data_IF_064472514482
#
_entry.id   IF_064472514482
#
_cell.length_a   1.000
_cell.length_b   1.000
_cell.length_c   1.000
_cell.angle_alpha   90.00
_cell.angle_beta   90.00
_cell.angle_gamma   90.00
#
_symmetry.space_group_name_H-M   'P 1'
#
loop_
_entity.id
_entity.type
_entity.pdbx_description
1 polymer ?
#
# COMPACT_ATOMS: atom_id res chain seq x y z
N UNK A 1 -5.62 -36.49 -0.25
CA UNK A 1 -6.64 -35.45 0.23
C UNK A 1 -5.91 -34.40 0.21
N UNK A 2 -6.27 -33.18 -0.57
CA UNK A 2 -6.10 -31.58 -0.40
C UNK A 2 -6.56 -31.11 0.50
N UNK A 3 -6.33 -30.66 1.51
CA UNK A 3 -7.20 -30.10 2.85
C UNK A 3 -7.73 -28.38 2.39
N UNK A 4 -8.62 -28.16 3.08
CA UNK A 4 -9.48 -26.82 2.67
C UNK A 4 -8.01 -25.47 1.71
N UNK A 5 -8.27 -25.37 0.71
CA UNK A 5 -7.63 -24.05 -0.05
C UNK A 5 -7.86 -22.63 1.06
N UNK A 6 -7.78 -21.93 2.04
CA UNK A 6 -8.18 -21.26 2.81
C UNK A 6 -7.49 -19.93 1.75
N UNK A 7 -8.63 -19.09 1.32
CA UNK A 7 -8.22 -17.93 0.71
C UNK A 7 -8.63 -16.82 1.41
N UNK A 8 -6.68 -16.00 2.13
CA UNK A 8 -6.96 -14.68 2.34
C UNK A 8 -7.13 -13.21 1.47
N UNK A 9 -7.58 -12.82 1.98
CA UNK A 9 -8.20 -11.11 1.84
C UNK A 9 -6.72 -10.54 1.84
N UNK A 10 -5.93 -9.71 0.64
CA UNK A 10 -5.12 -8.80 0.74
C UNK A 10 -5.20 -7.42 -0.30
N UNK A 11 -4.63 -6.73 0.01
CA UNK A 11 -4.87 -5.02 -0.52
C UNK A 11 -3.42 -5.19 -1.23
N UNK A 12 -3.54 -4.12 -2.62
CA UNK A 12 -2.46 -3.89 -3.25
C UNK A 12 -2.42 -2.51 -3.57
N UNK A 13 -1.61 -1.44 -3.36
CA UNK A 13 -1.48 -0.43 -3.56
C UNK A 13 -0.23 -0.26 -4.44
N UNK A 14 -0.57 0.49 -5.43
CA UNK A 14 0.25 0.65 -6.64
C UNK A 14 0.90 1.96 -6.37
N UNK A 15 1.91 2.12 -6.71
CA UNK A 15 2.68 3.51 -6.22
C UNK A 15 2.85 4.13 -7.58
N UNK A 16 1.87 5.77 -7.24
CA UNK A 16 2.33 6.58 -8.91
C UNK A 16 1.40 6.18 -10.04
N UNK A 17 0.65 5.31 -10.08
CA UNK A 17 -0.08 5.25 -11.52
C UNK A 17 -1.24 6.33 -11.52
N UNK A 18 -1.77 6.68 -12.58
CA UNK A 18 -2.82 7.64 -13.10
C UNK A 18 -2.38 8.88 -12.33
N UNK A 19 -1.32 9.61 -11.97
CA UNK A 19 -1.14 10.72 -11.39
C UNK A 19 -0.97 11.62 -12.54
N UNK A 20 -1.30 13.02 -12.62
CA UNK A 20 -1.15 13.95 -13.84
C UNK A 20 -0.66 13.40 -15.32
N UNK A 21 -1.54 12.73 -15.44
CA UNK A 21 -1.11 12.10 -16.98
C UNK A 21 -0.17 10.99 -16.45
N UNK A 22 1.05 10.51 -15.73
CA UNK A 22 1.97 9.51 -16.03
C UNK A 22 1.08 8.59 -15.34
N UNK A 23 1.87 7.26 -15.88
CA UNK A 23 1.63 5.34 -15.65
C UNK A 23 0.42 5.12 -15.28
N UNK A 24 -0.45 5.95 -16.89
CA UNK A 24 -1.73 5.66 -17.35
C UNK A 24 -1.97 4.09 -17.32
N UNK A 25 -2.69 3.56 -16.30
CA UNK A 25 -3.33 2.03 -16.36
C UNK A 25 -4.69 1.97 -16.38
N UNK A 26 -5.69 1.68 -16.73
CA UNK A 26 -6.75 1.43 -17.29
C UNK A 26 -7.35 0.48 -16.36
N UNK A 27 -8.61 0.63 -15.04
CA UNK A 27 -8.14 -0.14 -13.77
C UNK A 27 -8.92 -1.40 -13.94
N UNK A 28 -9.94 -1.44 -15.32
CA UNK A 28 -10.51 -2.54 -16.02
C UNK A 28 -9.20 -3.83 -16.56
N UNK A 29 -8.64 -3.00 -17.48
CA UNK A 29 -7.07 -4.05 -17.43
C UNK A 29 -6.80 -4.41 -16.39
N UNK A 30 -6.35 -3.21 -15.83
CA UNK A 30 -5.41 -3.92 -14.07
C UNK A 30 -6.18 -5.25 -13.52
N UNK A 31 -7.44 -5.23 -13.29
CA UNK A 31 -8.59 -6.29 -12.80
C UNK A 31 -8.09 -7.29 -13.55
N UNK A 32 -7.86 -7.22 -14.98
CA UNK A 32 -7.81 -8.07 -15.72
C UNK A 32 -6.39 -9.09 -15.23
N UNK A 33 -5.36 -7.90 -15.13
CA UNK A 33 -4.09 -8.59 -14.84
C UNK A 33 -3.77 -9.33 -13.52
N UNK A 34 -4.84 -9.09 -12.52
CA UNK A 34 -4.42 -10.12 -11.65
C UNK A 34 -5.43 -11.06 -11.50
N UNK A 35 -6.69 -10.88 -12.23
CA UNK A 35 -7.32 -12.41 -12.94
C UNK A 35 -6.40 -12.83 -13.44
N UNK A 36 -5.61 -12.20 -14.24
CA UNK A 36 -4.73 -13.23 -14.79
C UNK A 36 -3.39 -14.22 -14.20
N UNK A 37 -3.76 -13.58 -13.43
CA UNK A 37 -2.58 -13.93 -11.70
C UNK A 37 -3.01 -15.36 -11.06
N UNK A 38 -4.51 -15.10 -11.63
CA UNK A 38 -5.18 -16.50 -10.66
C UNK A 38 -5.96 -16.00 -9.34
N UNK A 39 -5.59 -14.92 -8.92
CA UNK A 39 -6.65 -14.31 -8.02
C UNK A 39 -7.87 -14.05 -8.22
N UNK A 40 -8.76 -13.92 -6.83
CA UNK A 40 -10.15 -13.84 -6.75
C UNK A 40 -10.38 -12.61 -6.51
N UNK A 41 -11.83 -13.07 -6.49
CA UNK A 41 -12.42 -11.38 -5.74
C UNK A 41 -11.96 -9.96 -6.20
N UNK A 42 -11.12 -9.88 -7.48
CA UNK A 42 -10.43 -8.76 -7.43
C UNK A 42 -11.52 -7.64 -7.75
N UNK A 43 -11.14 -6.74 -7.21
CA UNK A 43 -11.69 -5.36 -6.76
C UNK A 43 -11.17 -4.33 -6.34
N UNK A 44 -11.14 -3.35 -7.59
CA UNK A 44 -9.91 -2.00 -7.65
C UNK A 44 -11.14 -0.83 -6.85
N UNK A 45 -10.84 0.21 -6.39
CA UNK A 45 -11.11 1.81 -5.68
C UNK A 45 -10.19 2.77 -6.01
N UNK A 46 -11.04 3.17 -6.55
CA UNK A 46 -10.72 4.88 -7.46
C UNK A 46 -9.44 4.49 -8.33
N UNK A 47 -9.39 5.31 -8.53
CA UNK A 47 -7.73 5.13 -9.98
C UNK A 47 -6.55 4.95 -9.46
N UNK A 48 -6.55 5.37 -8.02
CA UNK A 48 -4.79 5.47 -7.55
C UNK A 48 -4.22 4.44 -7.51
N UNK A 49 -4.80 3.34 -7.57
CA UNK A 49 -3.98 1.75 -7.78
C UNK A 49 -4.35 0.93 -6.37
N UNK A 50 -5.84 1.07 -5.85
CA UNK A 50 -6.35 0.24 -4.98
C UNK A 50 -6.74 -0.49 -5.22
N UNK A 51 -6.10 -2.38 -5.26
CA UNK A 51 -6.99 -3.44 -5.81
C UNK A 51 -7.13 -4.49 -4.63
N UNK A 52 -8.27 -5.00 -4.34
CA UNK A 52 -8.50 -5.66 -2.77
C UNK A 52 -8.26 -7.26 -3.85
N UNK A 53 -8.22 -8.11 -3.38
CA UNK A 53 -8.12 -9.80 -4.02
C UNK A 53 -7.95 -10.82 -3.07
N UNK A 54 -8.55 -12.18 -3.42
CA UNK A 54 -8.34 -13.32 -2.29
C UNK A 54 -7.26 -13.79 -3.26
N UNK A 55 -6.42 -14.45 -2.39
CA UNK A 55 -5.60 -14.94 -2.93
C UNK A 55 -5.00 -16.46 -1.49
N UNK A 56 -4.09 -17.48 -2.34
CA UNK A 56 -3.45 -18.27 -1.02
C UNK A 56 -1.74 -18.39 -1.42
N UNK A 57 -1.35 -19.18 -1.17
CA UNK A 57 0.22 -19.28 -0.98
C UNK A 57 0.42 -20.07 -2.34
N UNK A 58 -0.37 -21.10 -2.86
CA UNK A 58 -0.90 -22.46 -3.64
C UNK A 58 -0.45 -21.60 -5.03
N UNK A 59 -1.66 -20.04 -4.95
CA UNK A 59 -1.58 -19.61 -6.13
C UNK A 59 -0.21 -19.09 -6.87
N UNK A 60 0.90 -18.97 -6.00
CA UNK A 60 2.12 -18.26 -6.17
C UNK A 60 2.95 -19.70 -6.32
N UNK A 61 2.98 -20.60 -6.73
CA UNK A 61 3.92 -21.60 -6.79
C UNK A 61 3.32 -22.12 -7.71
N UNK A 62 3.64 -21.84 -9.54
CA UNK A 62 3.45 -22.99 -10.49
C UNK A 62 3.48 -24.48 -9.83
N UNK A 63 2.45 -25.23 -9.68
CA UNK A 63 2.43 -26.83 -9.17
C UNK A 63 3.49 -27.73 -8.46
N UNK A 64 4.65 -27.00 -8.19
CA UNK A 64 5.61 -27.95 -8.12
C UNK A 64 6.47 -28.26 -6.55
N UNK A 65 6.37 -26.84 -5.67
CA UNK A 65 7.57 -27.27 -5.29
C UNK A 65 7.21 -25.54 -3.46
N UNK A 66 6.43 -25.61 -3.25
CA UNK A 66 5.68 -24.55 -1.88
C UNK A 66 5.42 -25.72 -1.06
N UNK A 67 6.47 -26.35 -0.27
CA UNK A 67 5.82 -26.73 0.80
C UNK A 67 6.86 -26.07 2.30
N UNK A 68 7.33 -25.01 1.92
CA UNK A 68 8.44 -24.72 2.53
C UNK A 68 8.56 -22.87 2.61
N UNK A 69 7.92 -22.17 1.87
CA UNK A 69 7.55 -20.67 2.30
C UNK A 69 7.53 -20.27 3.48
N UNK A 70 8.40 -19.05 4.42
CA UNK A 70 8.24 -18.52 5.73
C UNK A 70 6.79 -17.83 4.89
N UNK A 71 6.15 -18.03 6.33
CA UNK A 71 4.54 -16.84 6.30
C UNK A 71 4.90 -15.51 5.83
N UNK A 72 6.08 -14.79 6.22
CA UNK A 72 6.73 -13.51 6.02
C UNK A 72 7.15 -13.28 4.11
N UNK A 73 6.90 -14.34 3.47
CA UNK A 73 7.30 -14.77 2.18
C UNK A 73 5.57 -14.14 1.19
N UNK A 74 4.68 -14.36 1.45
CA UNK A 74 3.25 -14.57 1.17
C UNK A 74 3.29 -13.06 0.36
N UNK A 75 3.05 -12.41 0.76
CA UNK A 75 2.54 -10.57 0.52
C UNK A 75 3.92 -9.83 -0.20
N UNK A 76 4.95 -10.42 -0.11
CA UNK A 76 6.24 -10.50 -0.85
C UNK A 76 6.16 -10.63 -2.27
N UNK A 77 6.17 -12.19 -2.47
CA UNK A 77 5.72 -12.82 -3.86
C UNK A 77 4.65 -12.09 -4.15
N UNK A 78 3.57 -11.93 -3.16
CA UNK A 78 2.37 -11.55 -4.45
C UNK A 78 2.59 -10.22 -5.22
N UNK A 79 3.56 -8.95 -4.18
CA UNK A 79 3.72 -7.67 -4.83
C UNK A 79 4.98 -8.04 -6.20
N UNK A 80 5.63 -9.32 -5.58
CA UNK A 80 6.70 -9.19 -7.48
C UNK A 80 6.13 -9.82 -8.03
N UNK A 81 4.80 -10.46 -8.47
CA UNK A 81 4.33 -11.30 -9.37
C UNK A 81 3.41 -10.22 -10.05
N UNK A 82 2.91 -9.27 -9.17
CA UNK A 82 1.88 -8.21 -9.48
C UNK A 82 2.87 -7.26 -10.26
N UNK A 83 3.97 -6.85 -9.90
CA UNK A 83 5.02 -5.67 -10.33
C UNK A 83 5.47 -6.52 -12.04
N UNK A 84 5.78 -7.57 -11.78
CA UNK A 84 6.01 -8.43 -13.54
C UNK A 84 5.02 -8.31 -14.13
N UNK A 85 3.86 -8.66 -14.05
CA UNK A 85 2.57 -8.28 -14.35
C UNK A 85 2.25 -6.83 -15.08
N UNK A 86 2.52 -6.16 -14.20
CA UNK A 86 2.83 -4.85 -14.75
C UNK A 86 3.41 -4.52 -15.59
N UNK A 87 4.83 -4.71 -14.98
CA UNK A 87 5.61 -4.56 -16.35
C UNK A 87 5.71 -5.45 -17.45
N UNK A 88 5.14 -6.57 -17.42
CA UNK A 88 5.13 -7.04 -19.01
C UNK A 88 4.14 -6.53 -19.75
N UNK A 89 2.49 -6.36 -19.01
CA UNK A 89 1.29 -5.78 -19.31
C UNK A 89 1.39 -4.25 -19.65
N UNK A 90 1.56 -3.66 -19.56
CA UNK A 90 1.96 -1.87 -19.67
C UNK A 90 3.29 -1.11 -19.83
N UNK A 91 3.94 -2.16 -19.59
CA UNK A 91 5.54 -1.55 -20.01
C UNK A 91 5.82 -0.58 -19.01
N UNK A 92 5.36 -0.89 -17.51
CA UNK A 92 5.79 0.28 -16.74
C UNK A 92 6.73 -0.37 -14.90
N UNK A 93 7.81 0.33 -14.73
CA UNK A 93 8.15 -0.45 -13.41
C UNK A 93 6.99 0.59 -12.52
N UNK A 94 6.77 -0.45 -11.74
CA UNK A 94 5.38 0.32 -10.51
C UNK A 94 5.38 -0.18 -9.16
N UNK A 95 6.34 0.48 -8.75
CA UNK A 95 6.10 -0.84 -6.80
C UNK A 95 4.82 -0.66 -6.58
N UNK A 96 4.67 -1.78 -5.56
CA UNK A 96 4.00 -2.48 -5.02
C UNK A 96 3.89 -3.10 -4.00
N UNK A 97 3.19 -1.96 -2.66
CA UNK A 97 3.48 -2.79 -1.23
C UNK A 97 1.82 -3.56 -1.36
N UNK A 98 1.96 -5.00 -0.30
CA UNK A 98 0.84 -6.14 -0.48
C UNK A 98 0.68 -6.12 1.03
N UNK A 99 -0.25 -5.99 1.99
CA UNK A 99 -0.85 -6.49 2.82
C UNK A 99 -2.03 -7.06 3.11
N UNK A 100 -2.08 -8.51 4.80
CA UNK A 100 -3.29 -8.65 4.64
C UNK A 100 -4.55 -7.53 4.97
N UNK A 101 -5.91 -8.48 4.95
CA UNK A 101 -6.77 -7.14 5.38
C UNK A 101 -6.06 -7.28 6.93
N UNK A 102 -6.35 -8.26 7.94
CA UNK A 102 -5.86 -8.59 8.91
C UNK A 102 -5.18 -7.76 9.48
N UNK A 103 -4.03 -7.47 8.48
CA UNK A 103 -2.70 -6.41 9.13
C UNK A 103 -3.31 -5.05 8.85
N UNK A 104 -4.04 -4.93 7.96
CA UNK A 104 -4.63 -3.53 7.26
C UNK A 104 -5.55 -2.72 8.74
N UNK A 105 -6.35 -4.11 9.05
CA UNK A 105 -7.30 -3.82 10.28
C UNK A 105 -6.58 -3.60 11.26
N UNK A 106 -5.49 -4.51 12.09
CA UNK A 106 -4.77 -4.26 13.01
C UNK A 106 -3.90 -2.57 13.01
N UNK A 107 -3.25 -2.27 11.92
CA UNK A 107 -3.13 -0.67 11.61
C UNK A 107 -3.57 0.03 12.00
N UNK A 108 -5.06 -0.11 11.51
CA UNK A 108 -6.16 0.76 11.27
C UNK A 108 -6.49 0.82 13.18
N UNK A 109 -6.51 -0.13 13.86
CA UNK A 109 -6.88 -0.49 15.26
C UNK A 109 -6.00 0.47 16.33
N UNK A 110 -4.85 0.17 15.84
CA UNK A 110 -3.35 1.07 16.56
C UNK A 110 -3.44 2.77 16.11
N UNK A 111 -4.31 3.05 15.45
CA UNK A 111 -3.98 4.57 14.87
C UNK A 111 -3.60 5.45 16.24
N UNK A 112 -3.30 6.77 16.16
CA UNK A 112 -3.40 7.48 17.09
C UNK A 112 -4.46 7.99 17.15
N UNK A 113 -4.85 8.54 18.68
CA UNK A 113 -6.46 9.53 18.67
C UNK A 113 -6.66 10.77 17.50
N UNK A 114 -5.53 11.57 17.54
CA UNK A 114 -5.74 12.30 16.48
C UNK A 114 -5.71 11.97 14.88
N UNK A 115 -5.75 11.04 14.78
CA UNK A 115 -5.75 10.65 13.27
C UNK A 115 -7.00 10.13 12.91
N UNK A 116 -7.22 10.66 11.35
CA UNK A 116 -8.71 10.37 10.86
C UNK A 116 -9.72 11.06 11.61
N UNK A 117 -10.02 11.95 12.37
CA UNK A 117 -11.26 12.42 13.12
C UNK A 117 -11.74 13.43 11.37
N UNK A 118 -13.05 13.72 11.59
CA UNK A 118 -13.72 14.01 10.08
C UNK A 118 -13.41 15.25 10.33
N UNK A 119 -12.55 16.04 10.43
CA UNK A 119 -12.16 17.61 10.67
C UNK A 119 -11.71 17.91 9.10
N UNK A 120 -12.72 18.21 7.99
CA UNK A 120 -12.61 18.80 6.65
C UNK A 120 -10.69 19.42 6.50
N UNK A 121 -10.64 20.25 7.60
CA UNK A 121 -9.65 21.13 7.68
C UNK A 121 -7.75 20.33 8.03
N UNK A 122 -8.03 19.08 8.41
CA UNK A 122 -6.85 18.06 8.14
C UNK A 122 -7.07 17.11 7.06
N UNK A 123 -5.48 17.07 6.70
CA UNK A 123 -4.96 15.47 5.98
C UNK A 123 -4.67 14.74 6.73
N UNK A 124 -5.33 13.64 6.77
CA UNK A 124 -4.82 12.53 7.58
C UNK A 124 -4.63 11.26 6.27
N UNK A 125 -3.38 11.02 6.34
CA UNK A 125 -2.62 10.22 5.19
C UNK A 125 -1.94 9.32 6.11
N UNK A 126 -2.29 7.88 5.77
CA UNK A 126 -0.97 6.76 5.98
C UNK A 126 -0.44 6.33 4.76
N UNK A 127 1.05 6.41 5.10
CA UNK A 127 1.93 5.84 4.38
C UNK A 127 2.66 4.47 4.52
N UNK A 128 2.36 3.82 3.64
CA UNK A 128 2.85 2.39 3.56
C UNK A 128 4.47 2.58 3.11
N UNK A 129 5.40 2.13 4.13
CA UNK A 129 6.79 1.61 3.41
C UNK A 129 7.08 0.18 2.40
N UNK A 130 7.42 0.44 1.71
CA UNK A 130 7.81 -0.69 0.81
C UNK A 130 9.05 -1.28 0.37
N UNK A 131 9.37 -2.59 1.10
CA UNK A 131 10.87 -3.01 1.50
C UNK A 131 11.36 -2.83 0.14
N UNK A 132 13.02 -3.06 0.69
CA UNK A 132 13.16 -2.97 1.76
C UNK A 132 13.49 -1.96 2.58
N UNK A 133 13.30 -0.57 2.49
CA UNK A 133 13.11 0.14 3.27
C UNK A 133 12.18 0.17 4.55
N UNK A 134 13.15 0.64 5.70
CA UNK A 134 12.01 0.24 7.05
C UNK A 134 11.60 1.59 7.25
N UNK A 135 10.70 1.93 8.43
CA UNK A 135 10.35 3.19 8.76
C UNK A 135 11.13 3.89 9.71
N UNK A 136 12.33 3.50 10.43
CA UNK A 136 12.84 3.63 10.91
C UNK A 136 14.07 4.74 9.68
N UNK A 137 14.25 3.77 8.58
CA UNK A 137 14.89 4.96 7.41
C UNK A 137 14.22 5.99 6.96
N UNK A 138 13.09 5.94 6.82
CA UNK A 138 12.03 6.77 6.37
C UNK A 138 12.49 8.21 7.54
N UNK A 139 12.23 7.85 8.63
CA UNK A 139 12.61 9.12 9.93
C UNK A 139 13.85 9.18 9.65
N UNK A 140 15.18 8.73 9.58
CA UNK A 140 16.31 9.09 9.54
C UNK A 140 16.73 10.04 8.42
N UNK A 141 15.58 9.28 6.80
CA UNK A 141 16.10 10.71 5.53
C UNK A 141 15.23 11.89 5.93
N UNK A 142 13.77 11.63 6.29
CA UNK A 142 12.92 12.49 6.10
C UNK A 142 13.12 13.75 7.33
N UNK A 143 13.46 13.02 8.56
CA UNK A 143 13.69 13.66 10.12
C UNK A 143 12.49 13.97 10.63
N UNK A 144 12.75 14.78 11.53
CA UNK A 144 11.61 14.69 12.83
C UNK A 144 10.45 15.78 12.36
N UNK A 145 9.41 15.24 12.80
CA UNK A 145 8.24 16.33 12.02
C UNK A 145 8.43 17.81 12.83
N UNK A 146 7.96 19.02 12.23
CA UNK A 146 7.43 19.82 12.71
C UNK A 146 6.14 20.01 13.64
N UNK A 147 6.60 19.92 15.36
CA UNK A 147 5.23 19.38 15.49
C UNK A 147 3.87 20.09 15.79
N UNK A 148 4.13 21.51 15.64
CA UNK A 148 3.62 22.56 15.50
C UNK A 148 2.31 22.59 14.18
N UNK A 149 3.22 21.80 13.32
CA UNK A 149 2.57 22.08 11.98
C UNK A 149 1.58 20.16 11.31
N UNK A 150 2.59 19.50 11.79
CA UNK A 150 2.51 18.15 11.46
C UNK A 150 2.71 17.13 12.35
N UNK A 151 1.77 15.73 12.35
CA UNK A 151 2.09 14.92 13.42
C UNK A 151 1.68 13.48 13.16
N UNK A 152 3.41 12.70 13.37
CA UNK A 152 4.06 11.77 12.43
C UNK A 152 3.83 10.35 13.47
N UNK A 153 3.72 9.74 13.18
CA UNK A 153 3.49 7.91 14.39
C UNK A 153 3.65 6.99 13.62
N UNK A 154 4.65 6.20 13.90
CA UNK A 154 4.73 4.54 13.23
C UNK A 154 4.06 3.35 13.85
N UNK A 155 3.50 2.40 13.10
CA UNK A 155 3.26 1.53 13.59
C UNK A 155 3.47 0.36 12.67
N UNK A 156 4.25 -0.81 12.81
CA UNK A 156 4.62 -1.80 11.79
C UNK A 156 5.18 -1.53 10.66
N UNK A 157 4.66 -1.41 9.28
CA UNK A 157 5.48 -0.92 8.04
C UNK A 157 4.58 0.40 7.65
N UNK A 158 3.54 0.98 8.37
CA UNK A 158 3.19 1.75 8.18
C UNK A 158 3.61 3.23 8.96
N UNK A 159 3.05 4.47 8.52
CA UNK A 159 3.50 5.39 9.39
C UNK A 159 1.81 6.58 9.20
N UNK A 160 1.46 6.77 10.15
CA UNK A 160 0.28 8.04 10.24
C UNK A 160 0.87 9.48 10.39
N UNK A 161 0.04 9.86 9.29
CA UNK A 161 0.84 11.35 9.04
C UNK A 161 -0.77 12.23 8.81
N UNK A 162 -0.81 13.10 10.14
CA UNK A 162 -1.30 14.31 10.00
C UNK A 162 -0.85 15.57 9.58
N UNK A 163 -1.77 16.81 8.73
CA UNK A 163 -1.12 17.98 9.05
C UNK A 163 -2.85 18.79 8.83
N UNK A 164 -2.31 20.41 9.02
CA UNK A 164 -3.40 21.20 8.29
C UNK A 164 -3.06 21.47 6.78
N UNK A 165 -4.35 21.22 5.96
CA UNK A 165 -4.97 21.68 4.32
C UNK A 165 -4.04 23.22 4.36
N UNK A 166 -4.21 24.31 5.17
CA UNK A 166 -3.57 25.43 4.66
C UNK A 166 -2.10 25.24 4.86
N UNK A 167 -1.29 24.93 5.73
CA UNK A 167 -0.24 24.56 5.54
C UNK A 167 0.87 23.92 5.55
N UNK A 168 0.51 22.72 4.68
CA UNK A 168 0.68 21.55 4.38
C UNK A 168 1.89 22.23 3.74
N UNK A 169 2.70 23.05 2.46
CA UNK A 169 3.73 23.32 2.01
C UNK A 169 4.61 23.94 2.99
N UNK A 170 4.44 23.97 4.53
CA UNK A 170 5.40 24.12 5.34
C UNK A 170 5.85 23.34 6.22
N UNK A 171 5.26 22.03 6.47
CA UNK A 171 5.37 20.74 6.88
C UNK A 171 6.83 20.62 6.58
N UNK A 172 7.66 19.40 6.99
CA UNK A 172 8.80 18.98 6.87
C UNK A 172 8.68 17.93 5.95
N UNK A 173 7.43 16.89 6.00
CA UNK A 173 7.33 15.91 5.51
C UNK A 173 6.33 16.02 4.41
N UNK A 174 6.09 17.01 4.05
CA UNK A 174 5.46 17.64 2.84
C UNK A 174 6.45 17.28 1.67
N UNK A 175 7.33 17.75 1.50
CA UNK A 175 8.16 17.84 0.54
C UNK A 175 8.91 17.35 0.57
N UNK A 176 9.50 16.50 1.28
CA UNK A 176 10.86 15.92 1.88
C UNK A 176 9.88 14.17 1.12
N UNK A 177 9.18 13.72 1.37
CA UNK A 177 7.93 12.31 1.18
C UNK A 177 8.07 12.14 -0.63
N UNK A 178 8.23 13.53 -1.15
CA UNK A 178 8.35 13.84 -2.94
C UNK A 178 9.49 13.59 -3.18
N UNK A 179 10.63 14.24 -2.63
CA UNK A 179 12.14 14.95 -2.96
C UNK A 179 13.26 13.72 -2.63
N UNK A 180 13.02 13.03 -1.44
CA UNK A 180 13.87 12.08 -0.76
C UNK A 180 14.40 10.99 -1.64
N UNK A 181 15.73 10.53 -1.68
CA UNK A 181 16.05 9.33 -2.10
C UNK A 181 15.01 7.75 -2.20
N UNK A 182 14.22 7.78 -1.05
CA UNK A 182 12.88 6.56 -0.64
C UNK A 182 11.79 6.95 -0.79
N UNK A 183 12.05 8.32 -1.64
CA UNK A 183 10.16 8.63 -1.82
C UNK A 183 9.92 7.53 -3.08
N UNK A 184 10.66 6.84 -3.39
CA UNK A 184 10.01 5.81 -4.56
C UNK A 184 9.87 4.54 -3.85
N UNK A 185 9.53 4.09 -2.47
CA UNK A 185 9.53 2.83 -1.40
C UNK A 185 7.89 3.82 -0.96
N UNK A 186 7.73 4.77 -0.81
CA UNK A 186 6.60 5.40 -0.16
C UNK A 186 5.08 5.30 -0.88
N UNK A 187 4.03 4.41 -0.38
CA UNK A 187 2.74 4.80 -0.86
C UNK A 187 2.02 5.42 -0.27
N UNK A 188 1.32 6.55 -0.76
CA UNK A 188 0.52 7.33 0.52
C UNK A 188 -1.32 7.17 0.28
N UNK A 189 -1.85 6.68 1.05
CA UNK A 189 -3.19 6.83 1.36
C UNK A 189 -3.95 8.10 2.20
N UNK A 190 -4.78 8.42 1.93
CA UNK A 190 -5.66 9.52 3.08
C UNK A 190 -6.78 7.88 3.83
N UNK A 191 -6.25 8.32 4.96
CA UNK A 191 -7.27 8.00 5.89
C UNK A 191 -8.81 7.19 5.58
N UNK A 192 -9.79 8.10 4.48
CA UNK A 192 -10.67 7.63 3.93
C UNK A 192 -10.88 6.72 3.01
N UNK A 193 -9.73 6.64 2.34
CA UNK A 193 -9.43 5.99 1.38
C UNK A 193 -9.10 4.33 2.56
N UNK A 194 -8.25 4.10 3.17
CA UNK A 194 -7.65 2.75 3.75
C UNK A 194 -8.81 2.68 4.42
N UNK A 195 -9.84 3.62 5.21
CA UNK A 195 -10.83 2.62 6.05
C UNK A 195 -12.49 2.07 5.25
N UNK A 196 -12.33 3.35 4.23
CA UNK A 196 -12.99 2.44 2.98
C UNK A 196 -12.76 1.08 2.06
N UNK A 197 -11.52 1.30 1.67
CA UNK A 197 -10.94 -0.50 1.46
C UNK A 197 -11.01 -1.69 2.34
N UNK A 198 -11.06 -1.33 3.21
CA UNK A 198 -11.03 -2.36 4.88
C UNK A 198 -12.52 -2.77 5.01
N UNK A 199 -13.14 -1.78 4.71
CA UNK A 199 -15.02 -2.59 4.55
C UNK A 199 -15.75 -3.21 3.30
N UNK A 200 -14.57 -3.37 2.16
CA UNK A 200 -14.80 -3.70 0.99
C UNK A 200 -14.48 -5.37 1.07
#
# INVERSE_FOLDING_TARGET
MEGPVYMKRYIAFLRGINISGKNKISMADLKKGFEGLGLKEVKTYLNSGNVIFSGNENILCGQETCASLPKEGTTKSFANQIEIMIKNQFNLDIPVFVISKEELEDILHHAPDWWGDENKEIYDNLIFVIPPVTAAEVFSEIGEPKTELEQVKDYREAIFWSFSRKDYQKTNWWSKTASTNISSQLTIRTANTVRKIVSI
#
